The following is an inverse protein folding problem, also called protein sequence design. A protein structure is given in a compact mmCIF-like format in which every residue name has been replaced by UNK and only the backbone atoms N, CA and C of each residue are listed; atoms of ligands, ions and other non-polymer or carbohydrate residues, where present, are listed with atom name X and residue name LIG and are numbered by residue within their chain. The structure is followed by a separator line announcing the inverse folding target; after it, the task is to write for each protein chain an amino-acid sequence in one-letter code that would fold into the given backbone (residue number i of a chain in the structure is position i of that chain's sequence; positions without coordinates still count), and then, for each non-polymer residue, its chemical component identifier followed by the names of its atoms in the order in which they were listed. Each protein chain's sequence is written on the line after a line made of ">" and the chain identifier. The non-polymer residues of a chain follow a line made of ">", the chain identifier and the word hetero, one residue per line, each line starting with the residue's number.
data_IF_000036248771
#
_entry.id   IF_000036248771
#
_cell.length_a   1.000
_cell.length_b   1.000
_cell.length_c   1.000
_cell.angle_alpha   90.00
_cell.angle_beta   90.00
_cell.angle_gamma   90.00
#
_symmetry.space_group_name_H-M   'P 1'
#
loop_
_entity.id
_entity.type
_entity.pdbx_description
1 polymer ?
#
# COMPACT_ATOMS: atom_id res chain seq x y z
N UNK A 1 31.32 17.44 3.80
CA UNK A 1 30.60 17.81 5.12
C UNK A 1 29.69 15.94 4.69
N UNK A 2 30.19 14.90 6.26
CA UNK A 2 30.09 13.80 6.15
C UNK A 2 29.12 13.82 7.36
N UNK A 3 27.96 13.28 7.14
CA UNK A 3 27.13 12.98 8.47
C UNK A 3 27.04 11.78 9.05
N UNK A 4 27.29 11.49 10.07
CA UNK A 4 27.96 10.50 10.68
C UNK A 4 26.54 9.71 11.38
N UNK A 5 26.88 8.67 11.58
CA UNK A 5 25.40 7.73 11.66
C UNK A 5 25.14 8.08 12.85
N UNK A 6 25.45 9.00 13.99
CA UNK A 6 25.25 8.71 15.50
C UNK A 6 23.83 10.46 15.78
N UNK A 7 23.67 10.97 14.59
CA UNK A 7 22.62 12.19 14.03
C UNK A 7 21.52 11.82 14.44
N UNK A 8 21.46 10.64 14.36
CA UNK A 8 19.61 10.28 14.34
C UNK A 8 19.07 10.25 15.93
N UNK A 9 17.80 11.24 15.76
CA UNK A 9 17.38 11.57 17.17
C UNK A 9 16.73 10.11 17.91
N UNK A 10 17.82 10.00 19.20
CA UNK A 10 16.93 8.78 19.99
C UNK A 10 15.73 8.08 20.69
N UNK A 11 14.69 9.29 19.78
CA UNK A 11 13.30 9.07 19.80
C UNK A 11 12.55 8.24 18.51
N UNK A 12 13.69 7.79 17.13
CA UNK A 12 12.76 7.02 16.95
C UNK A 12 12.62 5.61 17.56
N UNK A 13 11.46 5.18 17.93
CA UNK A 13 10.90 4.24 18.57
C UNK A 13 10.72 3.49 16.93
N UNK A 14 11.47 1.86 16.76
CA UNK A 14 10.49 0.92 15.54
C UNK A 14 9.40 0.84 16.01
N UNK A 15 8.38 1.49 15.52
CA UNK A 15 7.09 1.67 15.11
C UNK A 15 6.71 0.42 14.60
N UNK A 16 5.45 -0.55 15.37
CA UNK A 16 5.10 -1.41 14.52
C UNK A 16 4.86 -1.58 13.20
N UNK A 17 5.70 -2.32 12.34
CA UNK A 17 5.08 -2.40 11.21
C UNK A 17 4.14 -3.77 11.10
N UNK A 18 3.32 -3.46 10.78
CA UNK A 18 2.12 -4.96 10.74
C UNK A 18 1.88 -5.37 9.32
N UNK A 19 1.62 -6.25 8.78
CA UNK A 19 1.00 -6.92 7.46
C UNK A 19 -0.20 -7.99 7.74
N UNK A 20 -1.56 -7.55 7.27
CA UNK A 20 -2.33 -8.06 7.11
C UNK A 20 -3.18 -8.42 5.70
N UNK A 21 -3.46 -9.95 5.88
CA UNK A 21 -4.03 -10.49 4.57
C UNK A 21 -5.85 -10.11 4.44
N UNK A 22 -6.15 -9.81 3.23
CA UNK A 22 -7.68 -9.08 3.05
C UNK A 22 -8.47 -9.75 2.08
N UNK A 23 -9.57 -9.85 1.69
CA UNK A 23 -10.18 -10.11 0.29
C UNK A 23 -11.19 -8.70 0.61
N UNK A 24 -12.04 -8.73 -0.36
CA UNK A 24 -13.31 -7.91 -0.78
C UNK A 24 -13.32 -6.71 0.68
N UNK A 25 -13.31 -7.27 1.97
CA UNK A 25 -13.54 -6.29 2.95
C UNK A 25 -12.95 -5.36 2.92
N UNK A 26 -11.09 -5.32 2.40
CA UNK A 26 -10.55 -4.69 2.23
C UNK A 26 -10.32 -3.59 1.02
N UNK A 27 -11.30 -3.71 0.21
CA UNK A 27 -11.36 -3.13 -0.83
C UNK A 27 -11.27 -1.12 -0.74
N UNK A 28 -11.89 -0.92 0.38
CA UNK A 28 -12.15 0.46 0.72
C UNK A 28 -10.57 1.00 0.41
N UNK A 29 -9.88 0.64 1.29
CA UNK A 29 -8.33 0.53 2.12
C UNK A 29 -7.78 0.70 0.47
N UNK A 30 -7.18 -0.60 0.00
CA UNK A 30 -6.74 -0.51 -1.16
C UNK A 30 -7.11 0.01 -1.74
N UNK A 31 -8.31 0.60 -2.24
CA UNK A 31 -8.56 1.70 -3.47
C UNK A 31 -8.40 2.78 -3.16
N UNK A 32 -8.34 3.24 -1.61
CA UNK A 32 -7.78 4.39 -1.24
C UNK A 32 -6.21 4.32 -1.41
N UNK A 33 -5.43 3.70 -1.09
CA UNK A 33 -4.16 3.55 -1.37
C UNK A 33 -3.54 3.55 -2.79
N UNK A 34 -4.28 2.73 -3.64
CA UNK A 34 -4.22 2.84 -4.83
C UNK A 34 -4.56 4.40 -5.82
N UNK A 35 -5.37 5.01 -5.05
CA UNK A 35 -5.64 6.12 -5.80
C UNK A 35 -4.54 7.33 -5.38
N UNK A 36 -3.76 7.23 -4.34
CA UNK A 36 -2.71 8.17 -3.75
C UNK A 36 -1.65 7.68 -4.33
N UNK A 37 -1.29 6.33 -4.88
CA UNK A 37 0.01 5.90 -5.59
C UNK A 37 -0.08 6.08 -7.09
N UNK A 38 -1.37 5.74 -7.82
CA UNK A 38 -1.72 6.01 -9.85
C UNK A 38 -1.99 7.36 -9.75
N UNK A 39 -1.30 8.44 -10.38
CA UNK A 39 -1.96 9.09 -10.97
C UNK A 39 -3.16 9.16 -11.95
N UNK A 40 -4.12 10.33 -12.05
CA UNK A 40 -5.24 10.28 -12.83
C UNK A 40 -4.93 10.18 -14.80
N UNK A 41 -5.42 9.64 -15.36
CA UNK A 41 -4.77 9.41 -16.24
C UNK A 41 -3.43 8.29 -17.01
N UNK A 42 -2.59 7.77 -15.88
CA UNK A 42 -2.08 6.88 -16.14
C UNK A 42 -2.40 5.38 -16.85
N UNK A 43 -3.79 5.49 -17.11
CA UNK A 43 -3.60 4.03 -17.86
C UNK A 43 -4.00 2.46 -16.66
N UNK A 44 -3.18 3.12 -15.66
CA UNK A 44 -2.88 2.15 -14.57
C UNK A 44 -3.86 2.38 -13.18
N UNK A 45 -4.57 3.46 -12.92
CA UNK A 45 -5.41 4.00 -11.82
C UNK A 45 -6.95 3.03 -12.52
N UNK A 46 -6.85 2.64 -11.41
CA UNK A 46 -8.11 1.53 -11.77
C UNK A 46 -9.45 1.97 -11.15
N UNK A 47 -10.40 1.82 -11.46
CA UNK A 47 -11.90 2.22 -11.04
C UNK A 47 -12.05 1.26 -9.44
N UNK A 48 -13.00 1.77 -8.61
CA UNK A 48 -13.46 1.22 -6.87
C UNK A 48 -14.23 0.31 -7.76
N UNK A 49 -14.70 0.01 -8.62
CA UNK A 49 -15.31 -1.46 -9.77
C UNK A 49 -14.42 -2.32 -10.29
N UNK A 50 -13.62 -1.89 -10.77
CA UNK A 50 -12.41 -2.99 -11.16
C UNK A 50 -11.50 -3.70 -10.24
N UNK A 51 -11.12 -2.44 -9.08
CA UNK A 51 -10.70 -3.37 -8.45
C UNK A 51 -11.08 -4.65 -7.36
N UNK A 52 -12.05 -4.04 -6.93
CA UNK A 52 -13.46 -5.09 -6.54
C UNK A 52 -13.75 -6.29 -7.38
N UNK A 53 -13.67 -6.28 -8.59
CA UNK A 53 -13.64 -7.23 -9.29
C UNK A 53 -12.68 -8.50 -9.66
N UNK A 54 -11.51 -7.55 -9.31
CA UNK A 54 -10.10 -8.11 -9.47
C UNK A 54 -10.14 -9.08 -7.86
N UNK A 55 -10.68 -8.21 -7.27
CA UNK A 55 -10.66 -9.17 -5.72
C UNK A 55 -11.72 -10.05 -5.62
N UNK A 56 -12.51 -10.41 -6.35
CA UNK A 56 -13.62 -11.45 -6.24
C UNK A 56 -12.86 -12.13 -7.48
N UNK A 57 -12.07 -11.82 -8.30
CA UNK A 57 -11.73 -13.56 -8.93
C UNK A 57 -11.21 -14.57 -7.64
N UNK A 58 -11.51 -15.34 -7.79
CA UNK A 58 -10.94 -16.76 -7.15
C UNK A 58 -9.46 -16.50 -7.09
N UNK A 59 -8.87 -16.86 -6.05
CA UNK A 59 -7.22 -16.76 -5.73
C UNK A 59 -6.82 -15.79 -5.54
N UNK A 60 -7.44 -14.57 -5.39
CA UNK A 60 -6.96 -13.09 -5.64
C UNK A 60 -6.58 -12.59 -3.58
N UNK A 61 -6.00 -12.14 -3.52
CA UNK A 61 -5.83 -11.60 -2.02
C UNK A 61 -5.49 -10.42 -2.04
N UNK A 62 -5.36 -9.05 -1.01
CA UNK A 62 -4.71 -8.26 -1.28
C UNK A 62 -3.89 -8.10 0.02
N UNK A 63 -2.68 -7.78 0.96
CA UNK A 63 -1.63 -7.41 1.22
C UNK A 63 -1.81 -5.86 2.13
N UNK A 64 -2.16 -5.71 3.06
CA UNK A 64 -2.37 -4.15 3.28
C UNK A 64 -0.59 -3.88 4.89
N UNK A 65 0.18 -3.07 4.22
CA UNK A 65 1.22 -3.12 5.11
C UNK A 65 0.69 -1.95 6.11
N UNK A 66 0.48 -1.72 7.49
CA UNK A 66 0.42 -0.69 8.21
C UNK A 66 1.25 -0.35 9.57
N UNK A 67 1.76 0.91 9.53
CA UNK A 67 2.65 1.15 10.72
C UNK A 67 1.66 2.09 11.57
N UNK A 68 1.66 1.82 12.84
CA UNK A 68 0.78 2.14 14.10
C UNK A 68 -0.76 2.62 13.48
N UNK A 69 -1.10 1.76 13.37
CA UNK A 69 -2.19 1.47 12.35
C UNK A 69 -2.84 2.01 11.27
N UNK A 70 -1.91 2.90 10.33
CA UNK A 70 -1.94 3.77 9.61
C UNK A 70 -1.57 3.23 8.04
N UNK A 71 -2.59 2.94 7.35
CA UNK A 71 -2.05 2.00 5.76
C UNK A 71 -1.31 2.69 5.12
N UNK A 72 0.09 2.28 4.67
CA UNK A 72 1.04 2.57 4.12
C UNK A 72 1.09 2.09 2.55
N UNK A 73 0.73 0.80 2.49
CA UNK A 73 0.59 0.29 1.31
C UNK A 73 -0.09 -0.86 1.01
N UNK A 74 0.16 -1.45 0.01
CA UNK A 74 -1.02 -2.68 -0.25
C UNK A 74 0.30 -3.41 -1.13
N UNK A 75 0.22 -5.03 -1.61
CA UNK A 75 0.63 -5.85 -2.64
C UNK A 75 -0.94 -6.49 -3.25
N UNK A 76 -1.41 -6.64 -4.32
CA UNK A 76 -2.59 -7.20 -5.18
C UNK A 76 -1.73 -8.55 -5.48
N UNK A 77 -2.56 -9.80 -5.78
CA UNK A 77 -1.80 -11.21 -6.04
C UNK A 77 -2.95 -11.67 -6.50
N UNK A 78 -3.14 -12.87 -7.65
CA UNK A 78 -4.02 -13.61 -7.48
C UNK A 78 -2.76 -14.99 -7.63
N UNK A 79 -3.70 -16.18 -7.22
CA UNK A 79 -2.64 -17.42 -7.15
C UNK A 79 -3.79 -18.20 -8.45
N UNK A 80 -3.26 -19.18 -9.23
CA UNK A 80 -3.64 -19.72 -10.32
C UNK A 80 -2.83 -20.99 -10.74
N UNK A 81 -3.36 -22.77 -9.85
CA UNK A 81 -2.42 -23.48 -9.99
C UNK A 81 -1.48 -23.73 -9.56
N UNK A 82 -0.06 -23.49 -9.83
CA UNK A 82 0.65 -23.67 -9.01
C UNK A 82 1.02 -21.99 -9.69
N UNK A 83 0.74 -21.24 -10.09
CA UNK A 83 1.35 -19.85 -10.37
C UNK A 83 0.93 -18.59 -9.56
N UNK A 84 1.66 -17.80 -9.65
CA UNK A 84 1.22 -16.76 -8.65
C UNK A 84 1.47 -15.53 -9.38
N UNK A 85 0.65 -14.61 -9.58
CA UNK A 85 0.66 -13.46 -10.12
C UNK A 85 0.60 -12.12 -9.50
N UNK A 86 2.05 -11.04 -9.24
CA UNK A 86 1.74 -9.99 -8.76
C UNK A 86 1.08 -8.96 -9.49
N UNK A 87 -0.21 -8.45 -9.31
CA UNK A 87 -0.98 -7.43 -9.98
C UNK A 87 -1.04 -6.31 -10.33
N UNK A 88 -1.00 -6.03 -8.85
CA UNK A 88 -0.16 -4.14 -8.40
C UNK A 88 0.49 -4.70 -6.81
N UNK A 89 1.32 -3.48 -6.87
CA UNK A 89 2.00 -3.17 -5.70
C UNK A 89 2.30 -1.39 -5.47
N UNK A 90 1.68 -1.40 -4.52
CA UNK A 90 1.57 0.92 -3.89
C UNK A 90 2.40 1.07 -2.76
N UNK A 91 2.95 1.45 -2.76
CA UNK A 91 3.54 2.10 -0.90
C UNK A 91 3.21 3.48 -1.14
N UNK A 92 2.47 4.50 -0.58
CA UNK A 92 1.66 5.34 -0.10
C UNK A 92 2.88 6.30 0.69
N UNK A 93 3.58 5.53 1.51
CA UNK A 93 4.47 6.40 2.41
C UNK A 93 5.65 7.25 1.45
N UNK A 94 5.55 8.45 2.17
CA UNK A 94 6.52 9.68 1.94
C UNK A 94 7.69 9.34 1.87
N UNK A 95 8.32 8.28 3.03
CA UNK A 95 9.42 8.03 2.60
C UNK A 95 10.22 7.10 1.97
N UNK A 96 9.48 6.77 0.70
CA UNK A 96 9.43 5.97 -0.96
C UNK A 96 10.73 7.29 -1.36
N UNK A 97 11.77 7.17 -0.98
CA UNK A 97 12.85 8.37 -1.44
C UNK A 97 12.47 10.11 -1.71
N UNK A 98 12.40 10.44 -0.74
CA UNK A 98 12.31 12.09 -0.46
C UNK A 98 11.70 12.83 -1.69
N UNK A 99 10.43 12.66 -1.31
CA UNK A 99 9.33 13.87 -1.79
C UNK A 99 8.21 13.54 -1.22
N UNK A 100 7.86 14.20 -0.56
CA UNK A 100 6.30 14.19 0.43
C UNK A 100 5.20 13.97 -0.53
N UNK A 101 4.16 12.83 0.16
CA UNK A 101 3.05 13.29 -0.13
C UNK A 101 2.07 13.29 1.10
N UNK A 102 1.66 14.26 1.44
CA UNK A 102 0.16 15.10 1.97
C UNK A 102 -0.35 14.39 2.32
N UNK A 103 -1.21 14.31 3.84
CA UNK A 103 -2.49 14.45 4.35
C UNK A 103 -3.49 13.79 3.78
N UNK A 104 -4.07 12.54 4.57
CA UNK A 104 -5.64 12.40 4.83
C UNK A 104 -5.40 12.11 6.04
N UNK A 105 -6.27 12.75 7.43
CA UNK A 105 -6.42 12.40 8.15
C UNK A 105 -7.76 13.09 8.58
N UNK A 106 -8.89 12.14 8.72
CA UNK A 106 -9.93 12.48 9.38
C UNK A 106 -11.01 12.23 8.68
N UNK A 107 -11.94 10.97 8.60
CA UNK A 107 -13.33 11.10 8.67
C UNK A 107 -13.60 9.99 9.35
#
# INVERSE_FOLDING_TARGET
>A
MTMRTDDVPDDVKPSDLMVLKTGIEGADIVFALHQACFPPGSGERWSHTDLCEVLRMPGTLALIASRDDQPLGYGLARFAADECELLSLAVADPQRRSGVPMLWWGI
#
